data_IF_292507495149
#
_entry.id   IF_292507495149
#
_cell.length_a   1.000
_cell.length_b   1.000
_cell.length_c   1.000
_cell.angle_alpha   90.00
_cell.angle_beta   90.00
_cell.angle_gamma   90.00
#
_symmetry.space_group_name_H-M   'P 1'
#
loop_
_entity.id
_entity.type
_entity.pdbx_description
1 polymer ?
#
# COMPACT_ATOMS: atom_id res chain seq x y z
N UNK A 1 -28.95 -26.36 20.60
CA UNK A 1 -28.95 -25.14 19.64
C UNK A 1 -29.18 -23.82 19.87
N UNK A 2 -29.22 -23.48 21.17
CA UNK A 2 -28.85 -22.42 21.66
C UNK A 2 -27.48 -21.82 21.95
N UNK A 3 -26.68 -23.34 22.14
CA UNK A 3 -25.21 -22.64 22.50
C UNK A 3 -23.99 -22.67 21.28
N UNK A 4 -24.65 -23.10 20.41
CA UNK A 4 -23.98 -22.69 18.27
C UNK A 4 -24.64 -21.62 17.95
N UNK A 5 -25.38 -21.11 18.08
CA UNK A 5 -26.03 -19.80 17.58
C UNK A 5 -25.90 -18.77 18.60
N UNK A 6 -25.39 -18.71 19.73
CA UNK A 6 -24.64 -18.06 20.55
C UNK A 6 -22.98 -17.34 19.43
N UNK A 7 -22.65 -18.95 19.77
CA UNK A 7 -21.46 -19.15 18.88
C UNK A 7 -21.05 -18.30 17.85
N UNK A 8 -21.69 -18.51 17.09
CA UNK A 8 -22.28 -18.26 15.35
C UNK A 8 -22.13 -16.93 15.59
N UNK A 9 -23.49 -16.40 16.39
CA UNK A 9 -23.43 -14.94 16.41
C UNK A 9 -22.12 -14.11 17.09
N UNK A 10 -21.15 -14.68 18.32
CA UNK A 10 -20.12 -14.11 18.95
C UNK A 10 -19.28 -14.25 17.46
N UNK A 11 -18.71 -14.83 16.81
CA UNK A 11 -18.22 -15.25 15.81
C UNK A 11 -18.27 -13.96 14.30
N UNK A 12 -19.69 -14.05 13.81
CA UNK A 12 -20.23 -13.08 13.01
C UNK A 12 -19.67 -11.37 13.45
N UNK A 13 -19.82 -10.93 15.17
CA UNK A 13 -19.72 -9.75 15.42
C UNK A 13 -17.56 -10.17 16.03
N UNK A 14 -17.10 -10.52 15.56
CA UNK A 14 -15.86 -10.55 15.99
C UNK A 14 -15.11 -11.15 14.79
N UNK A 15 -15.95 -10.99 13.32
CA UNK A 15 -14.72 -10.39 12.21
C UNK A 15 -14.14 -9.19 12.19
N UNK A 16 -12.91 -9.38 12.56
CA UNK A 16 -11.94 -7.94 12.47
C UNK A 16 -12.32 -6.82 10.90
N UNK A 17 -12.70 -5.92 10.95
CA UNK A 17 -12.04 -5.27 9.74
C UNK A 17 -10.94 -5.58 9.55
N UNK A 18 -11.24 -5.78 8.34
CA UNK A 18 -9.58 -6.84 7.15
C UNK A 18 -8.44 -6.22 7.61
N UNK A 19 -7.45 -6.51 8.11
CA UNK A 19 -6.22 -5.56 8.81
C UNK A 19 -5.72 -5.19 7.26
N UNK A 20 -5.91 -3.78 7.65
CA UNK A 20 -5.19 -3.15 6.15
C UNK A 20 -3.78 -3.69 5.94
N UNK A 21 -3.73 -4.24 4.67
CA UNK A 21 -2.47 -4.60 4.52
C UNK A 21 -1.83 -3.82 3.24
N UNK A 22 -0.62 -2.88 3.43
CA UNK A 22 -0.22 -2.45 2.07
C UNK A 22 0.84 -3.00 1.52
N UNK A 23 0.80 -3.48 -0.15
CA UNK A 23 1.53 -3.97 -0.75
C UNK A 23 2.46 -2.56 -1.56
N UNK A 24 3.76 -2.60 -1.49
CA UNK A 24 4.67 -1.77 -1.66
C UNK A 24 5.44 -2.88 -2.81
N UNK A 25 5.24 -2.35 -4.31
CA UNK A 25 6.00 -3.15 -5.06
C UNK A 25 7.33 -2.03 -5.73
N UNK A 26 8.60 -2.32 -5.39
CA UNK A 26 9.48 -1.47 -5.86
C UNK A 26 9.99 -2.05 -7.09
N UNK A 27 9.87 -0.76 -8.27
CA UNK A 27 10.52 -1.30 -9.37
C UNK A 27 11.74 -0.18 -9.77
N UNK A 28 13.36 -1.14 -9.89
CA UNK A 28 14.48 -0.64 -9.97
C UNK A 28 15.19 -1.49 -10.97
N UNK A 29 16.02 -0.81 -11.74
CA UNK A 29 16.94 -1.44 -12.39
C UNK A 29 18.20 -2.72 -11.98
N UNK A 30 18.26 -3.33 -13.01
CA UNK A 30 19.36 -4.59 -12.32
C UNK A 30 20.81 -3.79 -11.89
N UNK A 31 21.15 -4.43 -11.08
CA UNK A 31 22.63 -4.16 -10.13
C UNK A 31 22.19 -2.57 -9.19
N UNK A 32 20.90 -2.25 -9.08
CA UNK A 32 20.64 -0.71 -8.12
C UNK A 32 19.36 -1.11 -7.30
N UNK A 33 19.00 -2.34 -6.58
CA UNK A 33 18.84 -2.82 -5.23
C UNK A 33 18.06 -1.64 -4.12
N UNK A 34 19.74 -1.27 -4.21
CA UNK A 34 19.97 -0.31 -3.01
C UNK A 34 19.29 1.29 -3.69
N UNK A 35 19.05 1.46 -4.92
CA UNK A 35 18.64 2.95 -5.18
C UNK A 35 17.32 4.00 -4.48
N UNK A 36 17.65 4.66 -4.22
CA UNK A 36 16.54 5.62 -3.35
C UNK A 36 15.59 5.67 -4.02
N UNK A 37 13.88 5.63 -3.64
CA UNK A 37 12.68 5.84 -3.92
C UNK A 37 12.74 7.17 -3.99
N UNK A 38 12.18 8.04 -4.70
CA UNK A 38 11.81 9.07 -5.29
C UNK A 38 10.36 9.28 -5.97
N UNK A 39 9.73 8.62 -6.20
CA UNK A 39 8.59 8.56 -6.67
C UNK A 39 7.90 7.08 -6.04
N UNK A 40 6.71 7.85 -6.27
CA UNK A 40 5.43 6.34 -5.65
C UNK A 40 4.36 7.28 -6.36
N UNK A 41 3.02 5.94 -7.06
CA UNK A 41 2.14 6.26 -7.12
C UNK A 41 0.70 4.69 -6.58
N UNK A 42 -0.24 5.35 -7.05
CA UNK A 42 -1.20 4.40 -6.74
C UNK A 42 -2.44 4.02 -8.12
N UNK A 43 -3.14 3.78 -8.37
CA UNK A 43 -4.36 3.90 -8.90
C UNK A 43 -4.65 5.23 -9.55
N UNK A 44 -4.41 6.57 -8.77
CA UNK A 44 -5.40 7.75 -8.80
C UNK A 44 -4.39 9.17 -8.35
N UNK A 45 -3.21 8.86 -7.33
CA UNK A 45 -2.36 9.46 -7.14
C UNK A 45 -1.35 9.28 -7.31
N UNK A 46 -0.23 10.08 -7.34
CA UNK A 46 1.10 10.10 -7.57
C UNK A 46 1.59 11.46 -6.84
N UNK A 47 2.88 10.60 -5.68
CA UNK A 47 3.87 11.48 -4.80
C UNK A 47 5.06 11.45 -5.43
N UNK A 48 5.71 12.35 -5.39
CA UNK A 48 7.40 12.81 -5.33
C UNK A 48 7.94 13.33 -3.90
N UNK A 49 8.74 12.34 -3.94
CA UNK A 49 10.04 12.41 -2.44
C UNK A 49 10.38 13.87 -2.54
N UNK A 50 10.37 14.81 -1.23
CA UNK A 50 10.24 16.03 -0.91
C UNK A 50 11.53 16.39 -0.48
N UNK A 51 12.38 17.13 -0.77
CA UNK A 51 13.61 17.85 -0.43
C UNK A 51 14.00 17.47 1.16
N UNK A 52 14.66 16.80 1.55
CA UNK A 52 15.16 16.66 2.61
C UNK A 52 14.23 15.49 3.52
N UNK A 53 12.94 14.76 2.97
CA UNK A 53 12.12 13.66 3.29
C UNK A 53 13.55 12.73 3.17
N UNK A 54 12.84 11.50 4.25
CA UNK A 54 13.71 10.19 4.00
C UNK A 54 12.80 9.35 3.45
N UNK A 55 13.37 8.23 2.97
CA UNK A 55 12.72 7.12 2.14
C UNK A 55 10.97 6.45 2.58
N UNK A 56 11.38 6.39 3.95
CA UNK A 56 10.35 6.12 5.47
C UNK A 56 9.25 6.91 5.22
N UNK A 57 9.93 8.10 5.65
CA UNK A 57 8.52 9.21 5.46
C UNK A 57 8.29 9.55 4.50
N UNK A 58 8.85 9.78 3.43
CA UNK A 58 7.82 9.31 2.20
C UNK A 58 6.67 8.36 1.77
N UNK A 59 7.68 7.16 2.20
CA UNK A 59 6.53 5.85 2.13
C UNK A 59 5.23 5.86 3.06
N UNK A 60 5.83 6.34 4.16
CA UNK A 60 4.48 6.52 4.96
C UNK A 60 3.62 7.58 4.56
N UNK A 61 3.94 8.37 3.84
CA UNK A 61 3.03 9.94 3.36
C UNK A 61 2.07 8.98 2.25
N UNK A 62 3.05 8.50 1.27
CA UNK A 62 1.67 7.96 0.38
C UNK A 62 1.06 6.49 0.90
N UNK A 63 1.24 5.96 1.95
CA UNK A 63 0.82 4.97 2.50
C UNK A 63 -0.39 5.20 3.35
N UNK A 64 -0.52 6.49 4.13
CA UNK A 64 -1.30 7.26 4.64
C UNK A 64 -2.40 7.83 3.52
N UNK A 65 -2.10 8.48 2.55
CA UNK A 65 -2.80 9.13 1.65
C UNK A 65 -3.74 8.01 0.79
N UNK A 66 -3.32 6.74 0.56
CA UNK A 66 -3.58 6.05 -0.31
C UNK A 66 -4.54 4.98 0.33
N UNK A 67 -6.14 5.15 0.15
CA UNK A 67 -7.12 4.08 0.26
C UNK A 67 -7.27 2.91 0.07
N UNK A 68 -7.42 2.32 0.99
CA UNK A 68 -7.64 0.41 0.61
C UNK A 68 -8.91 0.18 0.02
N UNK A 69 -8.77 -0.63 -1.01
CA UNK A 69 -9.34 -1.16 -2.02
C UNK A 69 -10.54 -1.90 -1.39
N UNK A 70 -11.81 -2.75 -1.90
CA UNK A 70 -12.91 -3.04 -1.04
C UNK A 70 -12.41 -4.78 -0.60
N UNK A 71 -11.30 -4.96 -0.59
CA UNK A 71 -10.07 -6.43 -0.05
C UNK A 71 -9.39 -5.19 1.45
N UNK A 72 -9.33 -4.58 2.03
CA UNK A 72 -8.14 -4.07 2.67
C UNK A 72 -7.17 -3.39 1.99
N UNK A 73 -7.01 -3.95 0.82
CA UNK A 73 -5.18 -3.99 0.54
C UNK A 73 -5.18 -2.16 -0.39
N UNK A 74 -3.82 -1.84 0.37
CA UNK A 74 -3.03 -0.71 -0.15
C UNK A 74 -2.06 -1.05 -1.23
N UNK A 75 -2.49 -0.71 -2.43
CA UNK A 75 -1.23 -0.70 -3.68
C UNK A 75 -0.94 0.55 -4.25
N UNK A 76 0.71 0.07 -4.14
CA UNK A 76 1.77 1.46 -4.43
C UNK A 76 2.98 0.71 -5.18
N UNK A 77 3.45 1.26 -6.03
CA UNK A 77 4.57 1.42 -6.55
C UNK A 77 5.54 2.30 -6.71
N UNK A 78 6.93 2.11 -6.12
CA UNK A 78 7.83 2.65 -5.76
C UNK A 78 8.98 2.89 -7.05
N UNK A 79 9.59 3.77 -6.87
CA UNK A 79 10.51 3.76 -8.40
C UNK A 79 11.76 4.75 -8.25
N UNK A 80 13.00 4.56 -8.10
CA UNK A 80 13.87 5.85 -8.73
C UNK A 80 13.79 6.59 -9.68
N UNK A 81 12.88 6.06 -10.78
CA UNK A 81 13.08 6.57 -12.35
C UNK A 81 11.29 7.53 -12.39
N UNK A 82 10.67 8.31 -12.62
CA UNK A 82 9.42 8.66 -13.18
C UNK A 82 9.11 7.83 -14.05
N UNK A 83 8.72 6.52 -13.86
CA UNK A 83 8.10 5.63 -15.04
C UNK A 83 6.73 6.55 -15.47
N UNK A 84 7.15 6.54 -16.58
CA UNK A 84 6.49 7.39 -18.16
C UNK A 84 5.38 5.92 -18.56
N UNK A 85 4.15 6.03 -18.34
CA UNK A 85 3.38 5.27 -18.46
C UNK A 85 3.79 4.53 -19.91
N UNK A 86 3.86 3.49 -19.92
CA UNK A 86 4.45 2.70 -21.19
C UNK A 86 2.85 2.07 -21.39
N UNK A 87 1.67 3.00 -21.71
CA UNK A 87 0.55 2.09 -22.33
C UNK A 87 0.95 1.75 -22.99
N UNK A 88 0.75 0.06 -23.09
CA UNK A 88 0.32 -0.78 -23.88
C UNK A 88 -0.86 -1.93 -23.53
#
# INVERSE_FOLDING_TARGET
>A
MQNLEKRIATLETTNPPAEELTIIRRIVCPGHLEAEINHIRDDGSEWTRQPGETEDAFIERADSDTPPNKHGIKRLIASNMELHRADH
#
